data_IF_775503614038
#
_entry.id   IF_775503614038
#
_cell.length_a   1.000
_cell.length_b   1.000
_cell.length_c   1.000
_cell.angle_alpha   90.00
_cell.angle_beta   90.00
_cell.angle_gamma   90.00
#
_symmetry.space_group_name_H-M   'P 1'
#
loop_
_entity.id
_entity.type
_entity.pdbx_description
1 polymer ?
#
# COMPACT_ATOMS: atom_id res chain seq x y z
N UNK A 1 -38.04 23.32 -37.76
CA UNK A 1 -38.41 22.11 -38.09
C UNK A 1 -37.41 21.15 -38.24
N UNK A 2 -36.13 21.41 -38.23
CA UNK A 2 -34.94 20.58 -38.35
C UNK A 2 -34.68 19.75 -36.95
N UNK A 3 -34.82 20.80 -35.77
CA UNK A 3 -34.23 20.34 -34.76
C UNK A 3 -35.21 19.06 -34.03
N UNK A 4 -36.43 19.25 -34.43
CA UNK A 4 -38.01 18.09 -33.94
C UNK A 4 -37.27 16.32 -34.68
N UNK A 5 -37.29 16.64 -36.01
CA UNK A 5 -36.66 15.48 -36.74
C UNK A 5 -35.39 14.70 -36.23
N UNK A 6 -34.47 15.68 -35.92
CA UNK A 6 -33.42 15.18 -34.79
C UNK A 6 -33.07 14.39 -34.01
N UNK A 7 -34.32 15.21 -33.03
CA UNK A 7 -34.72 14.83 -31.83
C UNK A 7 -35.77 13.09 -31.77
N UNK A 8 -36.68 12.72 -32.41
CA UNK A 8 -37.20 12.06 -33.03
C UNK A 8 -36.31 10.79 -33.87
N UNK A 9 -35.18 11.18 -34.69
CA UNK A 9 -34.12 10.37 -35.09
C UNK A 9 -33.31 9.30 -34.16
N UNK A 10 -32.90 10.76 -33.07
CA UNK A 10 -32.27 10.23 -32.17
C UNK A 10 -33.14 8.69 -30.87
N UNK A 11 -34.57 9.46 -30.88
CA UNK A 11 -35.63 8.72 -29.86
C UNK A 11 -35.65 7.44 -30.53
N UNK A 12 -36.08 7.31 -31.88
CA UNK A 12 -35.76 5.90 -32.23
C UNK A 12 -34.61 5.12 -32.84
N UNK A 13 -33.91 5.73 -33.01
CA UNK A 13 -32.23 4.81 -32.49
C UNK A 13 -31.86 4.86 -31.41
N UNK A 14 -31.83 5.41 -30.27
CA UNK A 14 -32.13 5.03 -29.24
C UNK A 14 -32.86 4.03 -28.69
N UNK A 15 -34.07 3.89 -29.25
CA UNK A 15 -35.50 2.84 -28.92
C UNK A 15 -35.22 1.57 -29.72
N UNK A 16 -34.65 1.50 -31.07
CA UNK A 16 -34.02 0.44 -31.66
C UNK A 16 -32.50 -0.37 -31.41
N UNK A 17 -31.76 0.11 -30.58
CA UNK A 17 -30.76 -0.41 -29.66
C UNK A 17 -30.99 -1.26 -28.56
N UNK A 18 -32.17 -1.03 -28.20
CA UNK A 18 -33.28 -1.55 -26.65
C UNK A 18 -33.58 -3.03 -26.91
N UNK A 19 -33.03 -3.77 -27.93
CA UNK A 19 -33.33 -5.36 -28.20
C UNK A 19 -31.61 -5.94 -28.35
N UNK A 20 -30.81 -5.15 -27.74
CA UNK A 20 -29.40 -6.23 -27.30
C UNK A 20 -29.56 -6.13 -26.09
N UNK A 21 -29.30 -6.97 -25.15
CA UNK A 21 -29.31 -7.09 -23.89
C UNK A 21 -27.98 -5.79 -23.56
N UNK A 22 -28.65 -5.30 -22.54
CA UNK A 22 -27.35 -4.20 -22.43
C UNK A 22 -26.25 -4.79 -21.49
N UNK A 23 -25.36 -4.50 -22.36
CA UNK A 23 -24.36 -4.97 -21.82
C UNK A 23 -23.89 -4.48 -20.54
N UNK A 24 -23.27 -4.75 -19.74
CA UNK A 24 -23.10 -4.30 -18.39
C UNK A 24 -22.42 -3.30 -18.09
N UNK A 25 -22.48 -2.70 -16.57
CA UNK A 25 -22.01 -1.58 -16.42
C UNK A 25 -20.80 -1.12 -17.51
N UNK A 26 -21.03 0.44 -17.87
CA UNK A 26 -19.53 0.63 -18.63
C UNK A 26 -18.88 1.35 -17.70
N UNK A 27 -17.74 1.72 -17.57
CA UNK A 27 -17.23 3.04 -17.40
C UNK A 27 -16.96 4.12 -18.18
N UNK A 28 -16.75 5.39 -17.66
CA UNK A 28 -16.91 6.33 -18.76
C UNK A 28 -15.54 7.24 -18.83
N UNK A 29 -14.25 7.19 -17.80
CA UNK A 29 -13.43 7.70 -17.55
C UNK A 29 -13.57 8.33 -15.92
N UNK A 30 -12.21 9.18 -15.90
CA UNK A 30 -11.18 9.22 -17.09
C UNK A 30 -10.26 7.82 -17.26
N UNK A 31 -9.37 8.02 -18.39
CA UNK A 31 -8.97 6.95 -18.28
C UNK A 31 -7.26 7.38 -18.33
N UNK A 32 -7.04 8.36 -17.84
CA UNK A 32 -5.95 8.99 -17.85
C UNK A 32 -4.72 9.33 -16.84
N UNK A 33 -5.50 9.37 -15.71
CA UNK A 33 -5.32 9.48 -14.26
C UNK A 33 -5.41 8.11 -13.61
N UNK A 34 -5.03 7.69 -12.35
CA UNK A 34 -5.24 7.21 -11.20
C UNK A 34 -5.83 7.83 -9.80
N UNK A 35 -6.77 7.44 -9.07
CA UNK A 35 -6.95 7.69 -7.55
C UNK A 35 -6.10 7.10 -6.89
N UNK A 36 -6.32 7.27 -5.38
CA UNK A 36 -5.66 7.02 -4.76
C UNK A 36 -5.47 5.55 -4.62
N UNK A 37 -4.33 5.39 -4.39
CA UNK A 37 -3.41 3.78 -4.82
C UNK A 37 -2.67 3.46 -3.28
N UNK A 38 -3.14 2.45 -2.54
CA UNK A 38 -2.60 2.13 -1.04
C UNK A 38 -1.56 1.14 -1.46
N UNK A 39 -1.87 -0.32 -2.13
CA UNK A 39 -0.83 -1.31 -2.49
C UNK A 39 -0.16 -1.41 -3.49
N UNK A 40 0.66 -1.56 -3.89
CA UNK A 40 1.57 -2.58 -5.48
C UNK A 40 2.26 -3.19 -5.42
N UNK A 41 1.83 -4.59 -5.64
CA UNK A 41 3.25 -5.58 -5.69
C UNK A 41 3.03 -6.47 -6.92
N UNK A 42 4.24 -6.40 -7.01
CA UNK A 42 4.57 -7.91 -8.07
C UNK A 42 4.17 -9.21 -8.00
N UNK A 43 3.84 -9.67 -8.82
CA UNK A 43 3.81 -11.39 -9.26
C UNK A 43 4.87 -11.89 -8.74
N UNK A 44 5.45 -12.99 -8.30
CA UNK A 44 6.07 -13.58 -7.66
C UNK A 44 6.82 -14.31 -8.90
N UNK A 45 6.04 -15.20 -9.55
CA UNK A 45 6.24 -16.05 -10.11
C UNK A 45 6.39 -15.32 -11.72
N UNK A 46 6.07 -14.23 -11.75
CA UNK A 46 6.48 -12.94 -13.69
C UNK A 46 5.81 -11.43 -13.13
N UNK A 47 6.81 -11.12 -12.56
CA UNK A 47 7.37 -9.87 -12.26
C UNK A 47 7.45 -8.92 -13.75
N UNK A 48 6.81 -8.75 -14.52
CA UNK A 48 6.22 -8.62 -15.53
C UNK A 48 4.50 -8.21 -15.30
N UNK A 49 3.98 -8.99 -14.42
CA UNK A 49 2.82 -9.06 -14.07
C UNK A 49 2.77 -8.28 -12.35
N UNK A 50 2.12 -6.93 -12.43
CA UNK A 50 1.48 -6.15 -11.01
C UNK A 50 0.19 -6.12 -10.59
N UNK A 51 0.00 -6.02 -9.55
CA UNK A 51 -1.63 -5.32 -8.88
C UNK A 51 -0.93 -4.68 -8.27
N UNK A 52 -2.14 -3.89 -8.16
CA UNK A 52 -2.34 -2.69 -7.36
C UNK A 52 -3.81 -2.71 -6.87
N UNK A 53 -3.80 -2.29 -5.32
CA UNK A 53 -5.13 -1.94 -4.31
C UNK A 53 -5.07 -0.26 -4.30
N UNK A 54 -6.58 -0.01 -4.64
CA UNK A 54 -6.78 1.00 -4.82
C UNK A 54 -8.02 1.44 -3.23
N UNK A 55 -7.50 2.31 -3.09
CA UNK A 55 -8.77 3.01 -1.70
C UNK A 55 -9.75 3.23 -2.07
N UNK A 56 -10.51 3.32 -2.90
CA UNK A 56 -12.02 3.28 -3.24
C UNK A 56 -12.58 2.44 -5.10
N UNK A 57 -11.35 1.73 -5.44
CA UNK A 57 -11.78 1.40 -6.88
C UNK A 57 -11.54 -0.03 -7.11
N UNK A 58 -11.35 -0.50 -5.82
CA UNK A 58 -10.98 -2.08 -5.66
C UNK A 58 -9.62 -2.31 -6.23
N UNK A 59 -9.59 -4.05 -6.76
CA UNK A 59 -8.04 -4.32 -6.85
C UNK A 59 -7.84 -4.27 -8.39
N UNK A 60 -6.82 -3.78 -9.27
CA UNK A 60 -6.33 -4.28 -10.83
C UNK A 60 -5.62 -4.97 -10.66
N UNK A 61 -5.03 -5.24 -11.82
CA UNK A 61 -3.65 -5.96 -12.38
C UNK A 61 -3.58 -5.23 -13.86
N UNK A 62 -2.13 -5.29 -13.99
CA UNK A 62 -1.61 -5.08 -15.11
C UNK A 62 -0.73 -6.21 -15.75
N UNK A 63 -0.64 -6.62 -16.86
CA UNK A 63 0.27 -7.56 -17.70
C UNK A 63 1.55 -6.71 -17.98
N UNK A 64 1.64 -5.65 -18.11
CA UNK A 64 2.41 -4.71 -19.08
C UNK A 64 3.13 -4.10 -17.91
N UNK A 65 2.90 -4.16 -17.12
CA UNK A 65 3.49 -3.60 -15.78
C UNK A 65 3.25 -1.83 -16.04
N UNK A 66 2.27 -1.65 -16.34
CA UNK A 66 1.42 0.07 -16.11
C UNK A 66 1.43 0.50 -17.50
N UNK A 67 2.29 -0.33 -18.67
CA UNK A 67 2.18 0.58 -19.73
C UNK A 67 1.52 0.54 -20.70
N UNK A 68 0.91 1.53 -21.35
CA UNK A 68 -0.21 1.64 -22.34
C UNK A 68 -1.05 2.29 -21.79
N UNK A 69 -2.11 2.42 -23.08
CA UNK A 69 -3.34 3.26 -22.91
C UNK A 69 -4.34 2.29 -22.03
N UNK A 70 -4.79 1.40 -22.25
CA UNK A 70 -5.42 0.19 -21.69
C UNK A 70 -4.63 -0.33 -20.17
N UNK A 71 -3.53 -0.38 -19.96
CA UNK A 71 -2.65 -1.03 -19.20
C UNK A 71 -3.16 -1.72 -17.75
N UNK A 72 -4.36 -1.80 -17.67
CA UNK A 72 -5.00 -2.27 -16.35
C UNK A 72 -6.18 -2.85 -16.43
N UNK A 73 -6.40 -3.97 -16.19
CA UNK A 73 -7.70 -4.92 -15.72
C UNK A 73 -8.27 -4.71 -14.49
N UNK A 74 -9.80 -4.35 -14.41
CA UNK A 74 -9.98 -4.38 -12.94
C UNK A 74 -10.53 -6.29 -12.66
N UNK A 75 -10.27 -6.07 -12.12
CA UNK A 75 -9.90 -7.40 -10.73
C UNK A 75 -11.45 -7.60 -9.86
N UNK A 76 -12.77 -7.85 -10.41
CA UNK A 76 -13.90 -8.08 -9.45
C UNK A 76 -13.61 -9.08 -8.30
N UNK A 77 -13.89 -8.62 -7.16
CA UNK A 77 -13.94 -9.38 -5.99
C UNK A 77 -14.98 -10.48 -5.59
N UNK A 78 -16.13 -9.77 -6.09
CA UNK A 78 -17.76 -10.36 -5.73
C UNK A 78 -18.39 -9.93 -4.98
N UNK A 79 -17.60 -9.32 -3.79
CA UNK A 79 -17.82 -8.67 -2.69
C UNK A 79 -18.01 -6.81 -2.38
N UNK A 80 -18.86 -5.92 -1.74
CA UNK A 80 -18.72 -4.66 -1.45
C UNK A 80 -17.26 -4.43 -0.97
N UNK A 81 -16.63 -4.11 -1.78
CA UNK A 81 -15.58 -3.94 -1.71
C UNK A 81 -14.72 -2.86 -2.44
N UNK A 82 -14.45 -1.88 -1.51
CA UNK A 82 -13.52 -0.90 -2.31
C UNK A 82 -12.44 -0.63 -2.21
N UNK A 83 -11.82 -0.02 -1.39
CA UNK A 83 -10.67 -0.45 -0.85
C UNK A 83 -9.86 -1.90 -0.44
N UNK A 84 -8.64 -1.63 -1.03
CA UNK A 84 -7.74 -3.14 -1.37
C UNK A 84 -6.65 -1.92 -0.59
N UNK A 85 -6.17 -2.66 0.47
CA UNK A 85 -4.96 -1.93 1.35
C UNK A 85 -3.53 -2.78 1.55
N UNK A 86 -3.88 -4.21 1.60
CA UNK A 86 -3.01 -4.85 1.12
C UNK A 86 -2.76 -6.06 0.06
N UNK A 87 -1.89 -6.84 -0.58
CA UNK A 87 -1.90 -7.52 -1.51
C UNK A 87 -0.49 -8.70 -1.18
N UNK A 88 -0.89 -9.99 -0.95
CA UNK A 88 -0.16 -10.80 -0.36
C UNK A 88 0.17 -11.84 -1.70
N UNK A 89 1.01 -12.47 -2.32
CA UNK A 89 1.07 -13.54 -3.47
C UNK A 89 1.63 -14.89 -2.59
N UNK A 90 1.53 -16.03 -2.64
CA UNK A 90 2.52 -17.08 -2.43
C UNK A 90 3.52 -17.10 -3.65
N UNK A 91 4.84 -17.32 -2.90
CA UNK A 91 5.71 -17.55 -3.80
C UNK A 91 6.11 -18.38 -4.99
N UNK A 92 5.26 -19.66 -4.31
CA UNK A 92 5.29 -20.82 -4.74
C UNK A 92 4.11 -21.19 -5.86
N UNK A 93 2.85 -20.55 -5.57
CA UNK A 93 1.98 -20.52 -6.65
C UNK A 93 1.35 -18.85 -6.90
N UNK A 94 1.14 -18.23 -7.78
CA UNK A 94 0.91 -16.96 -7.82
C UNK A 94 -0.70 -16.93 -8.07
N UNK A 95 -1.43 -18.51 -8.25
CA UNK A 95 -2.89 -18.15 -8.05
C UNK A 95 -3.66 -18.06 -6.93
N UNK A 96 -2.55 -18.01 -5.31
CA UNK A 96 -2.73 -17.81 -3.80
C UNK A 96 -2.76 -17.01 -3.32
N UNK A 97 -3.60 -15.94 -3.35
CA UNK A 97 -3.47 -14.49 -3.17
C UNK A 97 -4.34 -14.13 -2.24
N UNK A 98 -4.33 -12.99 -1.27
CA UNK A 98 -4.70 -12.48 -0.65
C UNK A 98 -5.23 -11.13 -0.59
N UNK A 99 -5.97 -10.33 0.52
CA UNK A 99 -5.88 -9.30 0.10
C UNK A 99 -6.99 -8.62 0.72
N UNK A 100 -6.03 -7.71 1.46
CA UNK A 100 -6.53 -7.19 2.82
C UNK A 100 -7.34 -5.71 2.38
N UNK A 101 -9.00 -5.82 3.18
CA UNK A 101 -9.83 -4.95 2.81
C UNK A 101 -9.69 -3.50 3.63
N UNK A 102 -10.35 -2.78 3.71
CA UNK A 102 -10.57 -1.32 4.19
C UNK A 102 -9.62 -0.53 4.31
N UNK A 103 -9.32 1.01 4.67
CA UNK A 103 -8.51 1.94 4.75
C UNK A 103 -9.40 2.68 6.05
N UNK A 104 -8.58 2.29 7.29
CA UNK A 104 -9.14 2.82 8.83
C UNK A 104 -8.09 3.25 9.28
N UNK A 105 -7.96 4.87 9.68
CA UNK A 105 -7.09 5.41 10.07
C UNK A 105 -7.02 5.48 11.62
N UNK A 106 -8.34 5.19 12.33
CA UNK A 106 -8.33 4.81 13.24
C UNK A 106 -9.36 4.15 13.73
N UNK A 107 -9.20 4.09 15.44
CA UNK A 107 -9.87 2.84 16.19
C UNK A 107 -11.15 3.23 16.48
N UNK A 108 -12.17 2.81 15.74
CA UNK A 108 -13.46 3.63 16.37
C UNK A 108 -14.38 4.65 17.12
N UNK A 109 -13.08 6.00 16.40
CA UNK A 109 -13.32 7.00 16.78
C UNK A 109 -13.51 8.22 15.75
N UNK A 110 -14.49 8.68 15.45
CA UNK A 110 -14.59 9.94 14.86
C UNK A 110 -14.17 11.23 15.88
N UNK A 111 -13.05 11.26 16.25
CA UNK A 111 -12.48 12.64 17.21
C UNK A 111 -12.64 14.17 16.58
N UNK A 112 -12.44 15.04 16.82
CA UNK A 112 -12.85 16.22 16.38
C UNK A 112 -11.91 17.35 15.84
N UNK A 113 -12.00 17.72 14.73
CA UNK A 113 -11.39 18.48 14.10
C UNK A 113 -10.78 18.58 12.54
N UNK A 114 -11.44 19.01 11.98
CA UNK A 114 -10.92 18.58 10.09
C UNK A 114 -11.12 17.74 9.87
N UNK A 115 -11.93 16.61 10.32
CA UNK A 115 -11.50 14.96 9.72
C UNK A 115 -12.54 14.28 10.57
N UNK A 116 -14.33 14.78 9.78
CA UNK A 116 -15.13 13.56 9.53
C UNK A 116 -14.88 12.80 8.90
N UNK A 117 -13.66 11.46 9.15
CA UNK A 117 -13.13 10.57 8.71
C UNK A 117 -13.65 9.27 7.88
N UNK A 118 -14.75 9.18 8.48
CA UNK A 118 -15.83 8.22 7.95
C UNK A 118 -15.95 8.33 5.84
N UNK A 119 -15.99 9.43 5.81
CA UNK A 119 -15.97 9.59 4.20
C UNK A 119 -14.73 9.86 3.15
N UNK A 120 -13.22 9.63 4.06
CA UNK A 120 -12.25 9.28 3.11
C UNK A 120 -11.52 7.58 3.13
N UNK A 121 -11.86 6.66 4.27
CA UNK A 121 -11.55 5.47 4.29
C UNK A 121 -12.56 4.75 4.15
N UNK A 122 -12.69 3.26 3.97
CA UNK A 122 -14.17 2.54 3.92
C UNK A 122 -13.83 1.39 4.68
N UNK A 123 -14.47 1.19 5.80
CA UNK A 123 -14.62 -0.10 6.86
C UNK A 123 -14.20 -1.67 5.71
N UNK A 124 -13.48 -2.13 6.42
CA UNK A 124 -13.06 -3.55 5.73
C UNK A 124 -14.43 -4.65 6.00
N UNK A 125 -13.75 -6.08 5.10
CA UNK A 125 -14.61 -7.36 5.74
C UNK A 125 -13.89 -8.60 5.79
N UNK A 126 -12.64 -7.48 6.38
CA UNK A 126 -11.48 -8.59 6.72
C UNK A 126 -10.75 -8.93 5.75
N UNK A 127 -10.39 -10.17 5.80
CA UNK A 127 -9.37 -10.55 4.23
C UNK A 127 -10.06 -11.68 3.43
N UNK A 128 -9.61 -11.57 2.44
CA UNK A 128 -10.25 -12.06 0.90
C UNK A 128 -9.02 -13.16 0.57
N UNK A 129 -9.09 -14.39 0.09
CA UNK A 129 -8.67 -15.28 -0.54
C UNK A 129 -8.76 -15.63 -1.97
N UNK A 130 -7.90 -15.77 -2.76
CA UNK A 130 -8.28 -16.52 -4.17
C UNK A 130 -7.18 -17.77 -4.24
N UNK A 131 -7.30 -18.46 -4.97
CA UNK A 131 -6.56 -19.69 -5.33
C UNK A 131 -6.74 -20.14 -6.63
N UNK A 132 -7.47 -18.80 -7.71
CA UNK A 132 -7.52 -18.82 -9.04
C UNK A 132 -6.48 -17.87 -9.55
N UNK A 133 -6.04 -17.24 -9.53
CA UNK A 133 -5.27 -15.30 -9.65
C UNK A 133 -6.05 -14.59 -9.47
N UNK A 134 -6.91 -14.49 -8.38
CA UNK A 134 -7.91 -13.70 -8.34
C UNK A 134 -8.72 -13.30 -9.54
N UNK A 135 -9.17 -14.05 -9.81
CA UNK A 135 -10.44 -14.74 -10.56
C UNK A 135 -11.94 -15.15 -10.05
N UNK A 136 -11.52 -15.55 -8.96
CA UNK A 136 -12.62 -15.83 -7.74
C UNK A 136 -11.89 -15.32 -6.50
N UNK A 137 -12.72 -14.96 -5.17
CA UNK A 137 -12.77 -14.76 -3.87
C UNK A 137 -13.07 -15.57 -3.13
N UNK A 138 -13.03 -15.73 -1.80
CA UNK A 138 -13.52 -16.22 -0.43
C UNK A 138 -13.32 -15.30 0.46
N UNK A 139 -13.71 -15.76 1.55
CA UNK A 139 -13.13 -14.76 2.86
C UNK A 139 -12.77 -15.99 3.65
N UNK A 140 -11.83 -15.49 3.51
CA UNK A 140 -10.56 -16.08 4.54
C UNK A 140 -10.40 -15.37 6.06
N UNK A 141 -10.70 -14.34 6.39
CA UNK A 141 -10.66 -13.53 7.66
C UNK A 141 -12.29 -13.28 7.39
N UNK A 142 -13.47 -13.35 7.68
CA UNK A 142 -14.67 -12.95 8.03
C UNK A 142 -14.99 -11.87 9.18
N UNK A 143 -15.81 -10.67 9.12
CA UNK A 143 -15.92 -9.42 9.13
C UNK A 143 -16.92 -8.97 8.03
N UNK A 144 -17.96 -8.02 9.21
CA UNK A 144 -18.73 -7.37 8.45
C UNK A 144 -17.91 -6.12 8.51
N UNK A 145 -18.64 -5.05 7.64
CA UNK A 145 -18.63 -3.85 7.72
C UNK A 145 -18.78 -2.79 9.26
N UNK A 146 -20.16 -3.54 9.36
CA UNK A 146 -20.47 -2.78 10.69
C UNK A 146 -19.72 -2.95 12.03
N UNK A 147 -18.66 -3.47 11.90
CA UNK A 147 -17.57 -3.94 12.81
C UNK A 147 -16.43 -2.72 12.73
N UNK A 148 -16.87 -1.97 11.61
CA UNK A 148 -15.56 -0.76 11.57
C UNK A 148 -13.89 -1.11 11.52
N UNK A 149 -13.80 -2.01 10.72
CA UNK A 149 -12.22 -2.90 10.83
C UNK A 149 -11.60 -2.75 9.67
N UNK A 150 -10.50 -2.64 9.94
CA UNK A 150 -9.95 -2.81 8.17
C UNK A 150 -8.82 -3.80 8.66
N UNK A 151 -7.75 -4.00 7.47
CA UNK A 151 -6.77 -4.94 7.23
C UNK A 151 -5.72 -3.80 6.67
N UNK A 152 -4.47 -3.81 7.38
CA UNK A 152 -3.53 -2.88 6.56
C UNK A 152 -2.16 -3.83 6.17
N UNK A 153 -1.72 -4.66 6.90
CA UNK A 153 -0.43 -5.77 5.84
C UNK A 153 -1.13 -7.34 6.01
N UNK A 154 -1.09 -7.78 4.82
CA UNK A 154 -1.14 -8.81 5.12
C UNK A 154 0.60 -9.51 4.51
N UNK A 155 1.61 -10.31 5.44
CA UNK A 155 2.72 -11.03 5.24
C UNK A 155 2.48 -12.66 4.81
N UNK A 156 3.34 -13.19 4.09
CA UNK A 156 2.78 -14.64 3.58
C UNK A 156 4.54 -14.98 4.67
N UNK A 157 4.51 -15.97 4.92
CA UNK A 157 6.28 -16.25 5.81
C UNK A 157 6.93 -17.27 5.06
N UNK A 158 8.48 -16.41 4.40
CA UNK A 158 9.01 -16.58 3.21
C UNK A 158 9.63 -18.35 3.54
N UNK A 159 9.48 -18.60 4.57
CA UNK A 159 9.80 -20.08 4.93
C UNK A 159 8.72 -21.59 5.03
N UNK A 160 7.44 -20.58 5.40
CA UNK A 160 6.05 -21.56 5.57
C UNK A 160 4.95 -21.16 5.24
N UNK A 161 5.02 -20.51 3.55
CA UNK A 161 3.19 -20.08 2.85
C UNK A 161 2.10 -20.67 3.59
N UNK A 162 2.17 -21.67 4.84
CA UNK A 162 1.20 -21.83 5.53
C UNK A 162 0.93 -20.63 6.38
N UNK A 163 2.03 -20.13 6.71
CA UNK A 163 2.06 -19.46 8.19
C UNK A 163 1.88 -18.24 7.38
N UNK A 164 0.85 -17.28 7.89
CA UNK A 164 0.17 -16.00 6.86
C UNK A 164 0.36 -14.78 8.48
N UNK A 165 0.44 -13.56 8.25
CA UNK A 165 0.36 -12.83 9.26
C UNK A 165 -0.58 -11.69 9.04
N UNK A 166 -1.02 -11.24 9.39
CA UNK A 166 -2.52 -9.90 9.24
C UNK A 166 -1.50 -8.70 10.31
N UNK A 167 -1.44 -7.62 9.80
CA UNK A 167 -1.51 -6.35 10.81
C UNK A 167 -3.33 -5.49 10.36
N UNK A 168 -3.97 -5.62 11.67
CA UNK A 168 -4.99 -5.27 11.51
C UNK A 168 -5.75 -3.99 12.53
N UNK A 169 -6.97 -3.35 12.31
CA UNK A 169 -7.76 -2.98 13.54
C UNK A 169 -7.53 -2.78 14.64
N UNK A 170 -7.72 -3.96 15.03
CA UNK A 170 -8.02 -4.73 16.60
C UNK A 170 -6.17 -5.54 16.77
N UNK A 171 -5.27 -5.26 16.06
CA UNK A 171 -3.99 -5.94 16.04
C UNK A 171 -3.24 -6.89 15.37
N UNK A 172 -2.31 -7.85 15.72
CA UNK A 172 -1.63 -8.76 14.92
C UNK A 172 -2.63 -9.98 14.84
N UNK A 173 -2.82 -10.95 13.69
CA UNK A 173 -4.05 -11.72 13.81
C UNK A 173 -2.32 -12.93 12.87
N UNK A 174 -2.77 -14.05 13.18
CA UNK A 174 -1.43 -15.41 12.68
C UNK A 174 -2.86 -16.36 12.11
N UNK A 175 -2.81 -17.09 10.93
CA UNK A 175 -2.85 -18.39 10.43
C UNK A 175 -1.71 -19.44 10.28
N UNK A 176 -1.91 -20.27 10.83
CA UNK A 176 -0.78 -21.22 10.63
C UNK A 176 -1.61 -22.57 9.01
N UNK A 177 -3.13 -22.65 8.88
CA UNK A 177 -3.62 -23.24 7.71
C UNK A 177 -3.51 -22.13 6.57
N UNK A 178 -2.55 -21.85 6.01
CA UNK A 178 -2.95 -20.71 4.64
C UNK A 178 -4.25 -20.17 4.80
N UNK A 179 -4.83 -19.42 5.57
CA UNK A 179 -5.86 -18.71 6.13
C UNK A 179 -6.71 -19.25 6.26
N UNK A 180 -7.20 -20.60 6.99
CA UNK A 180 -8.30 -21.39 6.81
C UNK A 180 -8.80 -21.10 8.22
N UNK A 181 -7.86 -20.23 9.21
CA UNK A 181 -8.10 -20.40 10.38
C UNK A 181 -7.50 -18.84 11.03
N UNK A 182 -7.51 -18.07 11.46
CA UNK A 182 -7.30 -16.90 12.37
C UNK A 182 -7.23 -16.69 13.92
N UNK A 183 -5.95 -16.96 14.38
CA UNK A 183 -5.57 -16.35 15.57
C UNK A 183 -5.32 -15.49 16.02
N UNK A 184 -5.91 -14.03 16.99
CA UNK A 184 -5.25 -12.72 16.98
C UNK A 184 -4.10 -12.75 18.17
N UNK A 185 -2.93 -13.01 17.87
CA UNK A 185 -1.75 -13.13 18.88
C UNK A 185 -0.53 -11.81 19.31
N UNK A 186 -1.44 -10.91 19.04
CA UNK A 186 -1.15 -9.37 19.24
C UNK A 186 -2.11 -8.88 19.37
N UNK A 187 -2.61 -7.76 20.83
CA UNK A 187 -4.20 -6.50 20.94
C UNK A 187 -4.20 -5.66 20.79
N UNK A 188 -2.28 -5.03 20.77
CA UNK A 188 -2.21 -3.52 20.21
C UNK A 188 -2.75 -3.31 19.19
N UNK A 189 -4.00 -2.45 18.99
CA UNK A 189 -5.04 -1.80 18.63
C UNK A 189 -3.97 -0.69 17.05
N UNK A 190 -4.14 -0.77 16.04
CA UNK A 190 -4.05 -0.22 15.20
C UNK A 190 -2.53 -0.52 14.47
N UNK A 191 -2.08 -2.14 14.20
CA UNK A 191 -1.11 -2.52 13.79
C UNK A 191 -1.21 -2.36 12.42
N UNK A 192 -0.30 -1.38 11.95
CA UNK A 192 0.00 -0.99 10.41
C UNK A 192 0.57 -1.38 9.47
N UNK A 193 1.87 -2.36 9.90
CA UNK A 193 2.52 -2.89 9.32
C UNK A 193 3.20 -4.20 9.48
N UNK A 194 4.05 -5.41 8.84
CA UNK A 194 4.16 -6.23 9.47
C UNK A 194 5.99 -6.28 8.65
N UNK A 195 7.28 -7.30 9.35
CA UNK A 195 8.41 -7.25 8.83
C UNK A 195 8.49 -8.72 9.39
N UNK A 196 8.15 -10.10 8.98
CA UNK A 196 8.83 -11.02 9.05
C UNK A 196 10.65 -11.31 8.76
N UNK A 197 10.97 -11.60 10.01
CA UNK A 197 12.85 -12.13 9.65
C UNK A 197 12.82 -13.05 8.40
N UNK A 198 13.23 -13.04 7.03
CA UNK A 198 13.42 -14.58 5.97
C UNK A 198 14.44 -15.00 6.51
N UNK A 199 15.37 -14.85 7.37
CA UNK A 199 16.23 -15.84 7.71
C UNK A 199 15.86 -16.27 9.15
N UNK A 200 14.73 -16.15 9.51
CA UNK A 200 14.19 -16.88 11.56
C UNK A 200 12.88 -15.95 11.42
N UNK A 201 11.98 -17.07 11.02
CA UNK A 201 10.04 -16.97 10.97
C UNK A 201 9.65 -16.96 12.46
N UNK A 202 10.39 -16.75 13.82
CA UNK A 202 10.44 -16.64 14.81
C UNK A 202 10.37 -15.50 14.87
N UNK A 203 11.34 -14.60 14.08
CA UNK A 203 11.45 -12.92 14.80
C UNK A 203 10.41 -12.25 13.48
N UNK A 204 9.65 -11.27 14.06
CA UNK A 204 8.64 -10.92 13.36
C UNK A 204 8.35 -9.54 14.45
N UNK A 205 8.35 -8.30 13.66
CA UNK A 205 8.09 -7.22 13.77
C UNK A 205 7.00 -6.52 13.73
N UNK A 206 5.94 -5.45 14.99
CA UNK A 206 4.68 -4.83 13.93
C UNK A 206 4.70 -3.61 14.43
N UNK A 207 4.88 -2.52 13.66
CA UNK A 207 4.44 -1.03 13.97
C UNK A 207 3.03 -1.00 14.17
N UNK A 208 2.38 -0.52 15.36
CA UNK A 208 1.75 -0.37 15.98
C UNK A 208 1.14 1.07 16.01
N UNK A 209 0.02 1.85 15.82
CA UNK A 209 -0.43 2.88 15.90
C UNK A 209 -1.03 3.66 15.01
N UNK A 210 -1.73 4.62 15.11
CA UNK A 210 -1.85 5.89 14.32
C UNK A 210 -2.90 7.10 15.34
N UNK A 211 -2.88 8.05 15.25
CA UNK A 211 -3.70 9.13 15.67
C UNK A 211 -3.46 9.35 16.85
N UNK A 212 -2.52 9.08 17.25
CA UNK A 212 -2.12 8.85 18.99
C UNK A 212 -3.00 7.56 19.91
N UNK A 213 -2.76 6.79 19.01
CA UNK A 213 -3.85 5.79 19.79
C UNK A 213 -2.99 5.34 20.58
N UNK A 214 -3.27 4.47 21.61
CA UNK A 214 -3.06 3.87 23.14
C UNK A 214 -2.10 2.66 22.70
N UNK A 215 -1.14 2.78 23.13
CA UNK A 215 -0.04 1.21 23.06
C UNK A 215 0.89 1.76 21.05
N UNK A 216 0.77 2.99 21.17
CA UNK A 216 2.11 2.88 19.94
C UNK A 216 2.86 2.62 19.97
N UNK A 217 3.55 2.19 18.91
CA UNK A 217 5.37 1.69 18.62
C UNK A 217 5.56 0.77 18.20
N UNK A 218 7.07 0.11 18.21
CA UNK A 218 7.39 -1.21 17.65
C UNK A 218 7.46 -2.47 18.21
N UNK A 219 6.36 -3.27 18.07
CA UNK A 219 6.65 -4.62 18.38
C UNK A 219 7.39 -5.85 18.22
N UNK A 220 8.46 -6.38 18.79
CA UNK A 220 8.75 -7.32 18.52
C UNK A 220 8.19 -8.90 19.10
N UNK A 221 8.26 -9.87 18.40
CA UNK A 221 8.31 -11.28 19.14
C UNK A 221 9.52 -12.32 18.54
N UNK A 222 10.46 -12.74 19.21
CA UNK A 222 10.98 -14.27 18.84
C UNK A 222 10.50 -15.22 18.97
N UNK A 223 9.34 -15.44 19.46
CA UNK A 223 8.64 -16.90 19.51
C UNK A 223 7.53 -17.44 18.56
N UNK A 224 7.33 -16.50 17.28
CA UNK A 224 6.64 -16.89 16.49
C UNK A 224 4.93 -16.65 16.89
N UNK A 225 5.44 -15.38 17.65
CA UNK A 225 4.18 -14.66 18.11
C UNK A 225 3.51 -14.83 19.67
N UNK A 226 4.13 -15.92 20.25
CA UNK A 226 3.74 -16.26 21.49
C UNK A 226 3.73 -15.11 22.45
N UNK A 227 4.96 -14.04 22.57
CA UNK A 227 5.33 -13.09 23.07
C UNK A 227 5.65 -11.62 22.35
N UNK A 228 5.44 -10.98 22.75
CA UNK A 228 5.83 -9.34 22.36
C UNK A 228 6.35 -8.68 23.18
N UNK A 229 7.47 -8.06 22.62
CA UNK A 229 8.65 -7.00 23.91
C UNK A 229 8.00 -5.90 22.74
N UNK A 230 7.89 -4.77 23.58
CA UNK A 230 7.98 -3.35 22.84
C UNK A 230 9.18 -2.88 23.02
N UNK A 231 9.57 -2.09 22.19
CA UNK A 231 10.92 -1.92 21.70
C UNK A 231 10.98 0.03 21.81
N UNK A 232 11.72 0.27 22.96
CA UNK A 232 11.60 1.49 23.18
C UNK A 232 13.03 2.34 23.20
N UNK A 233 14.56 1.61 22.94
CA UNK A 233 16.23 1.84 22.31
C UNK A 233 16.27 2.16 21.17
N UNK A 234 16.41 3.46 21.02
CA UNK A 234 17.23 3.89 19.54
C UNK A 234 15.76 4.30 18.53
N UNK A 235 14.23 4.15 18.82
CA UNK A 235 13.53 4.70 18.35
C UNK A 235 12.77 5.94 18.84
N UNK A 236 12.21 6.92 18.40
CA UNK A 236 11.71 7.85 18.41
C UNK A 236 10.30 7.51 19.99
N UNK A 237 10.55 8.28 21.38
CA UNK A 237 10.00 8.01 22.61
C UNK A 237 8.48 8.44 22.73
N UNK A 238 8.01 9.05 21.42
CA UNK A 238 6.47 9.42 21.21
C UNK A 238 6.00 9.78 19.88
N UNK A 239 5.22 9.10 18.98
CA UNK A 239 5.05 9.77 17.47
C UNK A 239 3.50 9.53 17.49
N UNK A 240 2.59 10.25 16.69
CA UNK A 240 1.16 10.06 16.84
C UNK A 240 0.95 9.46 15.57
N UNK A 241 1.80 9.13 14.79
CA UNK A 241 1.14 8.85 13.04
C UNK A 241 1.36 7.01 13.56
N UNK A 242 1.66 6.59 11.73
CA UNK A 242 2.25 5.19 11.88
C UNK A 242 3.45 4.44 11.92
N UNK A 243 3.70 3.56 11.46
CA UNK A 243 4.89 2.88 11.69
C UNK A 243 5.07 1.98 9.49
N UNK A 244 6.00 2.20 9.35
CA UNK A 244 5.93 1.14 8.21
C UNK A 244 7.01 0.40 7.94
N UNK A 245 7.47 -0.76 7.78
CA UNK A 245 8.35 -1.73 8.30
C UNK A 245 9.08 -2.45 6.54
N UNK A 246 10.53 -1.79 6.57
CA UNK A 246 11.07 -2.99 5.64
C UNK A 246 11.79 -3.83 6.43
N UNK A 247 12.71 -5.19 5.80
CA UNK A 247 13.48 -6.27 5.96
C UNK A 247 14.18 -6.70 4.77
N UNK A 248 15.97 -6.95 4.81
CA UNK A 248 16.86 -6.97 4.44
C UNK A 248 17.58 -8.06 4.66
N UNK A 249 17.56 -9.47 4.37
CA UNK A 249 18.51 -10.30 4.50
C UNK A 249 20.04 -10.16 4.17
N UNK A 250 20.84 -9.87 5.06
CA UNK A 250 22.36 -9.41 5.00
C UNK A 250 23.06 -10.57 5.37
N UNK A 251 24.81 -11.20 4.49
CA UNK A 251 25.32 -12.21 5.10
C UNK A 251 25.63 -11.71 7.13
N UNK A 252 25.66 -10.56 7.49
CA UNK A 252 25.86 -10.04 9.21
C UNK A 252 24.35 -10.28 9.91
N UNK A 253 23.10 -11.05 9.08
CA UNK A 253 22.04 -10.80 9.93
C UNK A 253 21.21 -9.79 9.61
N UNK A 254 20.12 -10.17 9.50
CA UNK A 254 19.05 -9.47 9.25
C UNK A 254 18.75 -7.65 9.35
N UNK A 255 18.81 -6.82 8.57
CA UNK A 255 18.52 -6.00 8.55
C UNK A 255 17.01 -5.26 8.63
N UNK A 256 16.76 -4.15 9.68
CA UNK A 256 15.60 -4.12 9.82
C UNK A 256 15.29 -2.48 9.42
N UNK A 257 14.24 -1.88 8.68
CA UNK A 257 13.95 -0.51 8.20
C UNK A 257 12.58 -0.10 9.47
N UNK A 258 12.65 1.35 9.22
CA UNK A 258 11.09 1.19 10.17
C UNK A 258 11.19 3.03 9.71
N UNK A 259 9.72 3.43 8.63
CA UNK A 259 9.79 4.61 8.23
C UNK A 259 8.40 5.13 9.68
N UNK A 260 8.58 6.15 10.69
CA UNK A 260 7.61 6.45 11.61
C UNK A 260 7.52 7.84 11.28
N UNK A 261 6.10 7.91 10.75
CA UNK A 261 5.64 9.20 11.11
C UNK A 261 5.07 9.61 12.43
N UNK A 262 4.75 10.88 12.51
CA UNK A 262 4.57 11.41 13.32
C UNK A 262 2.82 11.88 12.93
N UNK A 263 1.60 12.38 13.56
CA UNK A 263 0.44 13.01 12.70
C UNK A 263 0.94 14.59 12.45
N UNK A 264 -0.27 15.33 12.48
CA UNK A 264 -0.32 16.64 11.79
C UNK A 264 0.83 17.80 12.44
N UNK A 265 1.94 17.22 12.55
CA UNK A 265 3.19 18.01 13.29
C UNK A 265 3.74 18.44 11.22
N UNK A 266 3.68 19.96 11.73
CA UNK A 266 4.00 21.10 11.17
C UNK A 266 5.81 21.22 11.28
N UNK A 267 5.94 20.92 12.67
CA UNK A 267 7.43 21.63 13.44
C UNK A 267 8.43 20.56 12.53
N UNK A 268 9.23 20.77 11.90
CA UNK A 268 10.75 20.34 11.24
C UNK A 268 11.66 19.48 12.34
N UNK A 269 12.03 18.27 12.10
CA UNK A 269 12.89 17.41 12.47
C UNK A 269 11.98 16.28 13.98
N UNK A 270 10.36 16.43 13.65
CA UNK A 270 9.22 15.77 14.39
C UNK A 270 8.31 15.23 13.26
N UNK A 271 8.21 15.30 12.12
CA UNK A 271 7.50 14.93 11.17
C UNK A 271 7.52 13.42 10.82
N UNK A 272 9.02 12.55 10.13
CA UNK A 272 9.44 11.44 10.00
C UNK A 272 10.89 11.25 11.40
N UNK A 273 10.75 10.21 11.25
CA UNK A 273 12.08 9.42 11.62
C UNK A 273 12.52 7.96 10.91
N UNK A 274 13.44 8.57 10.16
CA UNK A 274 14.18 6.85 9.58
C UNK A 274 14.76 6.27 10.44
N UNK A 275 14.43 4.87 11.40
CA UNK A 275 15.33 4.18 11.94
C UNK A 275 15.80 2.47 11.26
N UNK A 276 16.66 2.44 12.07
CA UNK A 276 17.35 1.02 11.25
C UNK A 276 18.43 -0.04 12.55
N UNK A 277 17.86 -1.25 12.43
CA UNK A 277 18.35 -1.86 13.71
C UNK A 277 19.00 -3.29 12.80
N UNK A 278 20.14 -3.55 12.93
CA UNK A 278 21.45 -4.12 12.39
C UNK A 278 21.53 -6.04 13.21
N UNK A 279 20.79 -5.93 14.18
CA UNK A 279 20.97 -7.06 15.44
C UNK A 279 19.38 -7.61 15.42
N UNK A 280 18.99 -7.83 14.40
CA UNK A 280 17.73 -8.67 13.89
C UNK A 280 16.15 -8.29 14.96
N UNK A 281 15.92 -6.42 14.95
CA UNK A 281 15.46 -5.66 15.53
C UNK A 281 15.38 -5.44 16.70
N UNK A 282 16.78 -6.13 17.47
CA UNK A 282 16.64 -5.94 19.13
C UNK A 282 16.71 -4.46 19.66
N UNK A 283 18.27 -3.47 19.06
CA UNK A 283 18.10 -2.27 19.05
C UNK A 283 18.06 -1.50 17.78
N UNK A 284 18.04 -0.54 18.06
CA UNK A 284 17.47 0.92 16.62
C UNK A 284 18.46 1.82 17.07
N UNK A 285 18.38 2.40 15.96
CA UNK A 285 19.22 3.57 16.00
C UNK A 285 18.45 4.56 14.59
N UNK A 286 17.96 5.94 15.24
CA UNK A 286 17.50 7.07 14.54
C UNK A 286 18.58 7.59 13.51
N UNK A 287 18.50 6.73 11.77
CA UNK A 287 19.36 7.41 11.22
C UNK A 287 19.29 8.77 10.67
N UNK A 288 17.94 9.06 10.33
CA UNK A 288 17.54 10.44 9.84
C UNK A 288 16.20 11.21 10.57
N UNK A 289 16.01 12.60 10.63
CA UNK A 289 14.66 13.14 11.30
C UNK A 289 14.46 13.87 10.28
N UNK A 290 14.85 13.66 8.73
CA UNK A 290 14.44 14.81 7.73
C UNK A 290 13.33 14.94 7.46
N UNK A 291 12.37 15.32 7.39
CA UNK A 291 10.47 15.49 6.88
C UNK A 291 10.65 15.22 5.42
N UNK A 292 9.99 13.75 5.56
CA UNK A 292 9.88 13.46 4.06
C UNK A 292 8.19 13.32 3.78
N UNK A 293 7.16 13.38 5.12
CA UNK A 293 6.13 13.01 5.18
C UNK A 293 5.77 14.71 5.70
N UNK A 294 6.22 15.31 5.57
CA UNK A 294 4.76 16.81 6.20
C UNK A 294 3.93 16.71 7.68
N UNK A 295 2.87 17.21 7.30
CA UNK A 295 1.77 16.61 8.01
C UNK A 295 1.10 15.34 7.94
N UNK A 296 1.58 14.33 6.89
CA UNK A 296 0.95 12.96 6.45
C UNK A 296 1.65 12.03 7.21
N UNK A 297 2.60 12.29 8.10
CA UNK A 297 3.09 10.57 8.85
C UNK A 297 1.97 9.65 9.14
N UNK A 298 0.38 10.29 9.35
CA UNK A 298 -0.58 9.33 10.02
C UNK A 298 -1.12 8.95 8.55
N UNK A 299 -0.77 9.45 7.18
CA UNK A 299 -1.31 8.95 6.15
C UNK A 299 -0.49 8.31 5.04
N UNK A 300 0.36 8.67 4.53
CA UNK A 300 1.13 8.30 3.53
C UNK A 300 2.44 8.83 3.79
N UNK A 301 3.27 7.76 4.02
CA UNK A 301 4.92 7.67 3.95
C UNK A 301 5.16 5.69 3.86
N UNK A 302 6.25 5.70 3.77
CA UNK A 302 6.77 4.27 3.37
C UNK A 302 8.39 4.33 3.12
N UNK A 303 9.02 3.33 3.87
CA UNK A 303 10.91 3.08 3.32
C UNK A 303 11.33 1.98 2.94
N UNK A 304 11.79 1.63 1.49
CA UNK A 304 12.62 0.44 1.63
C UNK A 304 13.58 0.26 1.31
N UNK A 305 14.46 -0.82 1.56
CA UNK A 305 15.71 -1.02 1.26
C UNK A 305 15.66 -0.99 -0.16
N UNK A 306 17.11 -1.01 -1.23
CA UNK A 306 17.22 -1.00 -2.42
C UNK A 306 17.90 -3.06 -1.80
N UNK A 307 17.31 -3.46 -2.81
CA UNK A 307 17.43 -5.01 -2.66
C UNK A 307 18.34 -5.77 -2.91
N UNK A 308 19.55 -4.59 -3.45
CA UNK A 308 21.30 -5.14 -3.75
C UNK A 308 21.71 -4.44 -2.66
N UNK A 309 21.50 -3.58 -2.17
CA UNK A 309 22.21 -3.15 -1.30
C UNK A 309 21.91 -2.41 0.11
N UNK A 310 21.54 -2.49 1.23
CA UNK A 310 20.68 -2.22 2.28
C UNK A 310 21.21 -0.75 2.60
N UNK A 311 22.61 -0.29 1.98
CA UNK A 311 22.71 0.94 2.43
C UNK A 311 22.19 2.37 1.50
N UNK A 312 21.83 1.62 0.36
CA UNK A 312 20.33 1.89 -0.98
C UNK A 312 19.41 2.00 -0.07
N UNK A 313 18.58 3.03 0.30
CA UNK A 313 17.25 3.70 1.15
C UNK A 313 16.34 4.49 0.07
N UNK A 314 15.20 3.80 -0.25
CA UNK A 314 14.47 5.37 -0.89
C UNK A 314 13.11 5.03 0.04
N UNK A 315 13.22 6.39 0.57
CA UNK A 315 12.12 7.04 1.59
C UNK A 315 11.25 7.56 1.01
N UNK A 316 10.04 7.50 0.95
CA UNK A 316 8.73 8.11 0.58
C UNK A 316 7.61 9.06 1.59
N UNK A 317 7.04 9.94 1.30
CA UNK A 317 5.92 10.28 1.88
C UNK A 317 4.85 11.63 1.05
N UNK A 318 5.45 13.36 0.76
CA UNK A 318 4.64 13.66 0.12
C UNK A 318 5.83 13.61 -0.76
N UNK A 319 6.92 13.61 -0.71
CA UNK A 319 8.04 13.36 -2.50
C UNK A 319 8.64 11.74 -1.91
N UNK A 320 9.42 11.62 -2.83
CA UNK A 320 10.26 10.79 -3.32
C UNK A 320 11.66 10.88 -2.93
N UNK A 321 12.26 10.38 -1.93
CA UNK A 321 13.81 11.05 -1.16
C UNK A 321 14.55 9.91 -1.19
N UNK A 322 16.00 9.39 -1.87
CA UNK A 322 16.72 8.51 -1.71
C UNK A 322 18.15 8.85 -0.72
N UNK A 323 18.93 7.34 -0.40
CA UNK A 323 19.71 7.47 0.21
C UNK A 323 20.51 6.52 -0.14
N UNK A 324 22.54 7.27 -0.08
CA UNK A 324 22.92 5.74 -0.41
C UNK A 324 24.38 5.58 0.66
N UNK A 325 23.99 6.07 1.80
CA UNK A 325 24.84 6.23 3.09
C UNK A 325 23.98 5.75 4.29
N UNK A 326 22.36 4.32 4.20
CA UNK A 326 21.83 3.57 5.15
C UNK A 326 21.00 4.57 5.89
N UNK A 327 20.44 5.65 4.79
CA UNK A 327 19.62 6.96 5.27
C UNK A 327 19.97 7.94 6.43
N UNK A 328 21.30 8.15 6.41
CA UNK A 328 21.83 9.11 6.90
C UNK A 328 21.64 10.38 6.56
N UNK A 329 21.14 10.68 5.07
CA UNK A 329 20.80 11.79 4.46
C UNK A 329 19.80 11.47 3.16
N UNK A 330 19.26 11.93 3.18
CA UNK A 330 18.23 12.11 2.05
C UNK A 330 18.35 13.24 1.12
N UNK A 331 17.84 12.75 -0.04
CA UNK A 331 18.10 13.74 -1.01
C UNK A 331 16.72 13.38 -1.92
N UNK A 332 16.08 14.13 -2.01
CA UNK A 332 14.65 15.09 -2.54
C UNK A 332 14.86 14.15 -4.06
N UNK A 333 14.14 13.41 -4.75
CA UNK A 333 14.02 13.29 -6.22
C UNK A 333 13.18 13.34 -7.32
N UNK A 334 12.11 13.49 -6.41
CA UNK A 334 10.69 13.72 -7.21
C UNK A 334 10.03 15.99 -6.54
N UNK A 335 9.12 15.96 -7.37
CA UNK A 335 8.53 17.02 -6.72
C UNK A 335 6.79 16.98 -7.48
N UNK A 336 6.11 16.72 -6.40
CA UNK A 336 4.51 16.93 -6.69
C UNK A 336 3.88 18.11 -7.36
N UNK A 337 4.55 19.37 -7.80
CA UNK A 337 3.94 20.57 -8.35
C UNK A 337 2.76 20.17 -10.04
N UNK A 338 1.95 20.07 -9.70
CA UNK A 338 0.77 19.62 -11.26
C UNK A 338 1.02 19.95 -12.15
N UNK A 339 1.21 19.14 -13.21
CA UNK A 339 1.20 19.70 -14.48
C UNK A 339 -0.01 20.03 -14.99
N UNK A 340 -0.22 21.39 -15.60
CA UNK A 340 -1.17 21.77 -16.14
C UNK A 340 -0.97 21.37 -17.45
N UNK A 341 -2.78 20.81 -17.99
CA UNK A 341 -2.90 20.03 -19.39
C UNK A 341 -3.64 18.69 -19.60
N UNK A 342 -3.92 18.90 -21.22
CA UNK A 342 -4.83 17.46 -21.39
C UNK A 342 -3.58 16.02 -21.14
N UNK A 343 -3.38 15.18 -20.57
CA UNK A 343 -2.61 14.32 -20.38
C UNK A 343 -3.67 12.97 -21.27
N UNK A 344 -3.31 12.14 -22.02
CA UNK A 344 -3.36 11.71 -23.03
C UNK A 344 -3.10 10.71 -22.05
N UNK A 345 -4.20 9.29 -22.14
CA UNK A 345 -3.87 8.18 -21.52
C UNK A 345 -2.52 7.45 -21.67
N UNK A 346 -2.19 6.87 -20.66
CA UNK A 346 -0.92 5.70 -20.81
C UNK A 346 0.31 7.01 -20.99
N UNK A 347 0.23 8.32 -21.29
CA UNK A 347 0.97 9.51 -21.29
C UNK A 347 2.17 9.48 -20.18
N UNK A 348 3.46 10.30 -20.09
CA UNK A 348 3.74 10.54 -18.83
C UNK A 348 2.66 12.02 -17.71
N UNK A 349 2.94 11.92 -16.80
CA UNK A 349 1.65 12.96 -16.89
C UNK A 349 2.66 13.86 -16.02
N UNK A 350 3.93 14.52 -16.12
CA UNK A 350 4.72 15.46 -16.17
C UNK A 350 6.47 15.61 -16.39
N UNK A 351 6.76 16.45 -15.66
CA UNK A 351 8.24 16.03 -16.16
C UNK A 351 8.94 14.89 -15.44
N UNK A 352 10.39 14.89 -16.41
CA UNK A 352 10.56 12.97 -15.73
C UNK A 352 10.70 13.59 -14.04
N UNK A 353 10.70 14.36 -13.08
CA UNK A 353 10.71 14.20 -12.01
C UNK A 353 9.81 14.53 -11.09
N UNK A 354 8.23 14.19 -12.17
CA UNK A 354 7.30 14.31 -11.54
C UNK A 354 6.40 13.29 -11.00
N UNK A 355 6.47 12.87 -9.82
CA UNK A 355 5.36 12.00 -9.13
C UNK A 355 4.55 12.63 -8.36
N UNK A 356 3.08 12.35 -8.57
CA UNK A 356 2.09 12.84 -7.88
C UNK A 356 2.55 12.37 -5.93
N UNK A 357 2.15 13.80 -5.41
CA UNK A 357 2.69 13.45 -3.84
C UNK A 357 1.44 12.61 -3.38
N UNK A 358 2.20 12.23 -1.92
CA UNK A 358 0.92 11.44 -1.05
C UNK A 358 1.52 9.54 -1.31
N UNK A 359 2.63 9.36 -1.01
CA UNK A 359 3.08 7.90 -1.54
C UNK A 359 2.76 7.48 -0.42
N UNK A 360 2.28 6.15 -0.48
CA UNK A 360 1.66 5.27 0.36
C UNK A 360 2.44 4.00 0.68
N UNK A 361 3.31 3.57 -0.43
CA UNK A 361 3.48 2.12 -0.71
C UNK A 361 5.07 2.52 -1.77
N UNK A 362 5.71 1.89 -1.53
CA UNK A 362 7.05 1.83 -2.40
C UNK A 362 7.23 0.01 -3.01
N UNK A 363 7.69 -0.67 -3.63
CA UNK A 363 8.24 -1.92 -4.34
C UNK A 363 9.38 -1.72 -5.01
N UNK A 364 10.34 -2.03 -4.95
CA UNK A 364 11.47 -2.52 -5.69
C UNK A 364 11.24 -3.75 -6.66
N UNK A 365 11.70 -3.75 -7.61
CA UNK A 365 11.48 -4.81 -8.45
C UNK A 365 12.22 -6.33 -8.12
N UNK A 366 11.80 -6.91 -7.88
CA UNK A 366 12.40 -8.41 -6.78
C UNK A 366 13.89 -8.77 -7.37
N UNK A 367 14.06 -8.95 -9.15
CA UNK A 367 15.56 -9.06 -9.82
C UNK A 367 16.19 -7.84 -10.72
N UNK A 368 15.56 -6.92 -10.45
CA UNK A 368 16.11 -5.22 -10.73
C UNK A 368 15.56 -4.49 -10.31
N UNK A 369 17.09 -3.96 -9.23
CA UNK A 369 16.81 -2.40 -8.57
C UNK A 369 16.67 -1.18 -9.00
N UNK A 370 16.76 -0.82 -10.37
CA UNK A 370 16.46 0.61 -11.14
C UNK A 370 15.06 0.40 -11.58
N UNK A 371 14.31 -0.62 -11.55
CA UNK A 371 13.13 -0.72 -11.63
C UNK A 371 12.25 -0.51 -9.76
N UNK A 372 11.12 0.69 -10.08
CA UNK A 372 10.85 0.88 -8.45
C UNK A 372 9.66 1.37 -9.01
N UNK A 373 8.02 1.07 -8.37
CA UNK A 373 7.00 1.41 -7.86
C UNK A 373 6.73 2.13 -6.89
N UNK A 374 5.89 3.25 -7.50
CA UNK A 374 5.27 3.66 -6.14
C UNK A 374 3.70 4.08 -6.57
N UNK A 375 2.97 3.49 -5.17
CA UNK A 375 1.32 3.75 -4.85
C UNK A 375 1.14 5.02 -4.58
N UNK A 376 0.14 6.36 -4.95
CA UNK A 376 0.16 7.36 -4.47
C UNK A 376 -1.51 7.86 -4.77
N UNK A 377 -1.64 9.22 -4.07
CA UNK A 377 -3.03 9.37 -3.99
C UNK A 377 -3.43 9.84 -5.95
N UNK A 378 -2.78 10.00 -6.47
CA UNK A 378 -2.47 10.44 -8.26
C UNK A 378 -2.54 8.57 -9.06
N UNK A 379 -2.45 7.42 -8.43
CA UNK A 379 -2.25 5.99 -9.03
C UNK A 379 -0.79 5.43 -8.97
N UNK A 380 -0.39 5.02 -9.94
CA UNK A 380 0.91 4.22 -9.98
C UNK A 380 1.76 5.18 -10.40
N UNK A 381 2.78 5.44 -9.97
CA UNK A 381 3.83 5.98 -10.79
C UNK A 381 5.48 4.67 -10.72
N UNK A 382 6.35 4.94 -11.82
CA UNK A 382 7.37 4.32 -11.56
C UNK A 382 8.57 4.75 -11.96
N UNK A 383 9.52 4.44 -11.76
CA UNK A 383 11.09 4.17 -12.21
C UNK A 383 11.83 3.11 -13.01
N UNK A 384 12.37 3.07 -14.00
CA UNK A 384 13.23 2.40 -14.36
C UNK A 384 14.57 2.67 -14.80
N UNK A 385 15.28 3.85 -14.22
CA UNK A 385 16.62 4.21 -14.01
C UNK A 385 17.14 4.23 -12.74
N UNK A 386 16.70 3.73 -11.58
CA UNK A 386 16.92 4.20 -9.89
C UNK A 386 16.67 4.91 -9.35
N UNK A 387 15.54 6.04 -9.82
CA UNK A 387 14.52 6.88 -9.36
C UNK A 387 15.16 7.94 -9.90
N UNK A 388 16.25 8.11 -10.86
CA UNK A 388 16.57 9.21 -11.12
C UNK A 388 15.44 10.10 -12.62
N UNK A 389 14.12 8.76 -12.85
CA UNK A 389 13.29 9.93 -13.82
C UNK A 389 12.14 8.78 -13.31
N UNK A 390 11.22 9.69 -13.40
CA UNK A 390 9.79 8.95 -13.29
C UNK A 390 8.33 9.14 -14.65
N UNK A 391 7.53 7.96 -14.55
CA UNK A 391 6.60 8.30 -15.10
C UNK A 391 4.94 7.15 -14.57
N UNK A 392 3.79 7.96 -14.65
CA UNK A 392 3.02 7.94 -14.34
C UNK A 392 2.60 6.42 -15.31
N UNK A 393 1.58 5.66 -14.45
CA UNK A 393 1.63 4.18 -14.69
C UNK A 393 -0.04 4.29 -14.92
N UNK A 394 -0.77 4.86 -15.49
CA UNK A 394 -2.32 4.99 -15.41
C UNK A 394 -3.28 4.77 -16.63
N UNK A 395 -2.49 4.53 -17.47
CA UNK A 395 -3.34 4.77 -18.88
C UNK A 395 -4.89 3.21 -18.31
N UNK A 396 -5.70 3.69 -18.77
CA UNK A 396 -6.62 2.88 -18.08
C UNK A 396 -7.62 2.23 -16.71
N UNK A 397 -6.73 3.43 -16.17
CA UNK A 397 -7.03 2.67 -14.62
C UNK A 397 -7.68 3.69 -13.75
N UNK A 398 -8.98 3.16 -13.66
CA UNK A 398 -9.67 3.79 -13.42
C UNK A 398 -10.25 4.13 -11.38
N UNK A 399 -9.47 4.61 -10.41
CA UNK A 399 -9.35 4.45 -9.45
C UNK A 399 -9.84 6.03 -8.45
N UNK A 400 -10.37 6.75 -9.88
CA UNK A 400 -10.52 8.38 -8.97
C UNK A 400 -11.57 8.15 -8.39
N UNK A 401 -11.98 8.93 -7.22
CA UNK A 401 -13.06 9.08 -6.30
C UNK A 401 -13.53 10.50 -6.79
N UNK A 402 -14.85 10.68 -7.32
CA UNK A 402 -15.73 11.75 -7.11
C UNK A 402 -16.40 12.63 -6.19
#
# INVERSE_FOLDING_TARGET
VGHFAAFEHNRQTLRKNASQTADGWQTMGPHNYGGRTLAVVFNPQNPNTIFAGSASGGLWRSTTGGIGVDAWDYLPTGFPVLAVSSIAIAPSDSNIMYIGTGEVYNYQAAGTGAAYRSTRGTYGIGILKSTDGGQSWEKSLDWSSNQQRGVWAIKIDPNNEAVIWAATTEGVFKSIDTGANWTQVHSVILAMDLAIDPLNSDNVLVGCGNFGSTGHGIYRTTNGGANWTKITSGVPSAFAGKVQLDVYPSPFGTQFLASIGNGFSTTSGNASWLCKSSDNGQTWQIMSTQDYSQWQGWYSHDAAFNPSDFNEITAVGIEVYQSTNGGSTLQQKSSGNAFGGVIPPGSPEGAPTYVHADIHDIKYHPTNPEIIYFATDGGVFRSIDGGSTFAGCNGGYQTTQF
#
